data_IF_811004698630
#
_entry.id   IF_811004698630
#
_cell.length_a   1.000
_cell.length_b   1.000
_cell.length_c   1.000
_cell.angle_alpha   90.00
_cell.angle_beta   90.00
_cell.angle_gamma   90.00
#
_symmetry.space_group_name_H-M   'P 1'
#
loop_
_entity.id
_entity.type
_entity.pdbx_description
1 polymer ?
#
# COMPACT_ATOMS: atom_id res chain seq x y z
N UNK A 1 -27.32 -22.00 -14.98
CA UNK A 1 -26.40 -21.87 -15.38
C UNK A 1 -26.46 -20.04 -15.32
N UNK A 2 -25.83 -19.23 -14.43
CA UNK A 2 -26.46 -17.77 -14.05
C UNK A 2 -25.60 -16.54 -14.52
N UNK A 3 -25.70 -16.40 -15.82
CA UNK A 3 -24.84 -15.39 -16.36
C UNK A 3 -24.86 -13.84 -15.26
N UNK A 4 -23.89 -13.85 -14.25
CA UNK A 4 -23.72 -12.34 -13.37
C UNK A 4 -23.45 -11.64 -14.29
N UNK A 5 -24.06 -10.94 -15.29
CA UNK A 5 -23.88 -9.91 -16.08
C UNK A 5 -23.21 -8.50 -14.88
N UNK A 6 -22.16 -8.22 -15.24
CA UNK A 6 -21.56 -7.31 -13.82
C UNK A 6 -21.92 -5.90 -14.35
N UNK A 7 -22.88 -5.10 -14.57
CA UNK A 7 -23.02 -4.40 -14.70
C UNK A 7 -22.14 -3.28 -14.63
N UNK A 8 -21.76 -2.62 -16.03
CA UNK A 8 -21.13 -1.30 -16.28
C UNK A 8 -21.25 -0.27 -15.49
N UNK A 9 -20.78 0.05 -14.31
CA UNK A 9 -20.08 1.39 -13.45
C UNK A 9 -19.82 2.69 -14.39
N UNK A 10 -20.88 2.54 -15.48
CA UNK A 10 -20.25 4.43 -15.64
C UNK A 10 -21.11 5.55 -14.61
N UNK A 11 -19.52 5.48 -14.05
CA UNK A 11 -19.46 6.46 -13.42
C UNK A 11 -19.09 7.84 -13.84
N UNK A 12 -19.67 8.16 -13.78
CA UNK A 12 -18.91 9.77 -14.32
C UNK A 12 -17.50 10.33 -13.49
N UNK A 13 -16.60 11.05 -14.69
CA UNK A 13 -15.41 11.29 -14.22
C UNK A 13 -14.76 12.29 -13.00
N UNK A 14 -14.06 11.96 -12.17
CA UNK A 14 -13.50 12.97 -11.40
C UNK A 14 -13.03 12.72 -9.88
N UNK A 15 -13.51 11.57 -9.50
CA UNK A 15 -13.42 11.33 -7.62
C UNK A 15 -12.14 10.07 -7.59
N UNK A 16 -12.37 10.44 -6.32
CA UNK A 16 -11.05 9.31 -5.66
C UNK A 16 -11.41 8.07 -6.01
N UNK A 17 -10.88 7.07 -6.24
CA UNK A 17 -10.70 5.67 -7.15
C UNK A 17 -10.09 5.12 -5.97
N UNK A 18 -10.91 3.82 -5.04
CA UNK A 18 -10.58 3.02 -4.46
C UNK A 18 -9.62 1.96 -4.62
N UNK A 19 -8.60 2.24 -4.46
CA UNK A 19 -7.14 1.33 -4.35
C UNK A 19 -7.11 0.49 -3.69
N UNK A 20 -6.93 -0.97 -3.75
CA UNK A 20 -7.27 -1.95 -2.91
C UNK A 20 -5.73 -3.17 -3.27
N UNK A 21 -5.16 -3.46 -2.90
CA UNK A 21 -4.29 -4.82 -2.94
C UNK A 21 -3.01 -5.46 -1.68
N UNK A 22 -2.18 -6.41 -2.89
CA UNK A 22 -1.64 -6.56 -1.68
C UNK A 22 -0.32 -6.65 -1.92
N UNK A 23 0.54 -6.67 -0.63
CA UNK A 23 2.20 -6.28 -0.47
C UNK A 23 2.83 -7.49 -0.57
N UNK A 24 4.13 -7.67 -1.42
CA UNK A 24 4.61 -9.09 -1.00
C UNK A 24 5.93 -8.78 -0.96
N UNK A 25 7.08 -8.94 -0.10
CA UNK A 25 8.51 -9.12 -0.22
C UNK A 25 8.77 -10.48 -0.09
N UNK A 26 9.59 -11.12 -1.20
CA UNK A 26 10.40 -12.62 -0.91
C UNK A 26 9.00 -13.55 -0.85
N UNK A 27 7.96 -13.12 -1.21
CA UNK A 27 6.66 -14.33 -0.85
C UNK A 27 6.48 -14.18 0.37
N UNK A 28 6.71 -13.05 1.26
CA UNK A 28 6.22 -13.24 2.78
C UNK A 28 5.10 -11.65 2.92
N UNK A 29 4.32 -11.72 3.34
CA UNK A 29 3.54 -10.58 3.41
C UNK A 29 3.95 -9.75 4.65
N UNK A 30 4.10 -8.52 5.15
CA UNK A 30 4.43 -7.72 5.99
C UNK A 30 3.09 -8.15 6.88
N UNK A 31 2.75 -8.06 8.57
CA UNK A 31 1.94 -8.06 9.25
C UNK A 31 1.53 -6.58 9.46
N UNK A 32 1.95 -5.82 9.69
CA UNK A 32 1.75 -4.55 10.03
C UNK A 32 2.84 -3.20 8.62
N UNK A 33 2.19 -2.09 8.80
CA UNK A 33 3.20 -1.02 8.03
C UNK A 33 2.21 0.10 7.25
N UNK A 34 2.92 0.55 6.78
CA UNK A 34 2.20 1.59 6.03
C UNK A 34 2.56 1.83 4.54
N UNK A 35 1.94 1.94 3.42
CA UNK A 35 1.83 1.98 2.20
C UNK A 35 1.44 3.91 2.13
N UNK A 36 2.42 4.44 1.26
CA UNK A 36 2.49 5.98 1.03
C UNK A 36 2.70 6.19 -0.95
N UNK A 37 1.69 6.96 -1.39
CA UNK A 37 1.46 7.61 -2.81
C UNK A 37 1.22 8.87 -2.69
N UNK A 38 2.40 9.44 -3.50
CA UNK A 38 2.70 10.88 -3.79
C UNK A 38 2.85 10.83 -5.30
N UNK A 39 1.85 11.88 -5.69
CA UNK A 39 2.34 12.38 -7.11
C UNK A 39 2.79 13.96 -6.76
N UNK A 40 3.62 14.22 -8.38
CA UNK A 40 4.51 15.42 -8.16
C UNK A 40 3.32 16.44 -7.98
N UNK A 41 3.65 17.31 -6.65
CA UNK A 41 2.97 18.75 -6.18
C UNK A 41 1.85 18.91 -5.79
N UNK A 42 1.58 17.20 -5.11
CA UNK A 42 0.29 16.58 -4.16
C UNK A 42 1.01 16.44 -2.81
N UNK A 43 0.05 16.00 -1.71
CA UNK A 43 0.75 15.53 -0.66
C UNK A 43 0.71 14.33 -1.24
N UNK A 44 1.41 13.61 0.05
CA UNK A 44 1.49 12.23 -0.34
C UNK A 44 0.37 11.76 0.88
N UNK A 45 -0.40 10.75 0.38
CA UNK A 45 -1.53 9.86 0.89
C UNK A 45 -1.06 8.66 1.41
N UNK A 46 -0.97 8.27 2.58
CA UNK A 46 -1.13 7.12 3.20
C UNK A 46 -2.14 6.64 3.75
N UNK A 47 -2.13 4.78 3.61
CA UNK A 47 -2.70 3.97 3.65
C UNK A 47 -1.97 2.98 4.83
N UNK A 48 -2.60 2.55 5.97
CA UNK A 48 -2.09 1.06 6.35
C UNK A 48 -1.83 -0.17 5.63
N UNK A 49 -1.03 -0.65 6.26
CA UNK A 49 -1.35 -2.40 5.90
C UNK A 49 -1.70 -3.12 6.71
N UNK A 50 -2.13 -4.25 6.48
CA UNK A 50 -2.92 -4.74 7.27
C UNK A 50 -2.53 -6.26 7.37
N UNK A 51 -2.49 -7.07 8.75
CA UNK A 51 -2.29 -8.09 8.86
C UNK A 51 -2.23 -8.96 7.01
N UNK A 52 -1.58 -9.43 6.71
CA UNK A 52 -1.62 -10.24 5.34
C UNK A 52 -1.12 -9.63 4.33
N UNK A 53 -0.76 -8.44 4.43
CA UNK A 53 0.16 -7.33 3.60
C UNK A 53 -1.25 -6.49 2.75
N UNK A 54 -2.87 -6.67 2.94
CA UNK A 54 -3.82 -5.81 2.31
C UNK A 54 -4.00 -4.51 2.41
N UNK A 55 -3.94 -3.52 2.03
CA UNK A 55 -4.28 -2.35 2.15
C UNK A 55 -5.70 -1.68 1.13
N UNK A 56 -5.52 -0.94 1.33
CA UNK A 56 -6.62 -0.12 0.95
C UNK A 56 -6.45 2.01 1.14
N UNK A 57 -6.61 2.20 0.03
CA UNK A 57 -6.10 3.66 -0.20
C UNK A 57 -7.45 4.36 -1.32
N UNK A 58 -8.14 5.94 -1.16
CA UNK A 58 -8.48 6.49 -2.30
C UNK A 58 -7.83 8.21 -2.39
N UNK A 59 -7.33 7.53 -3.66
CA UNK A 59 -6.50 8.27 -4.66
C UNK A 59 -7.04 8.20 -5.84
N UNK A 60 -6.82 9.87 -6.06
CA UNK A 60 -7.28 10.22 -7.97
C UNK A 60 -6.72 9.71 -8.41
N UNK A 61 -7.49 10.06 -9.62
CA UNK A 61 -6.36 9.11 -11.10
C UNK A 61 -5.20 10.15 -11.06
N UNK A 62 -4.11 9.03 -11.40
CA UNK A 62 -2.72 9.92 -11.90
C UNK A 62 -1.82 8.63 -11.97
N UNK A 63 -0.36 9.18 -11.72
CA UNK A 63 0.75 8.90 -11.65
C UNK A 63 1.04 8.86 -10.46
N UNK A 64 1.30 7.85 -9.41
CA UNK A 64 1.80 7.80 -8.36
C UNK A 64 3.89 7.32 -7.97
N UNK A 65 4.38 7.87 -7.50
CA UNK A 65 5.27 6.93 -6.59
C UNK A 65 5.09 6.59 -5.34
N UNK A 66 5.42 5.63 -5.25
CA UNK A 66 4.70 4.25 -4.25
C UNK A 66 6.40 4.22 -3.01
N UNK A 67 5.42 4.22 -1.59
CA UNK A 67 6.87 3.55 -1.06
C UNK A 67 5.96 2.68 -0.10
N UNK A 68 6.81 1.79 0.63
CA UNK A 68 6.25 0.66 1.85
C UNK A 68 7.00 0.49 2.52
N UNK A 69 6.81 1.05 3.77
CA UNK A 69 7.00 1.04 5.14
C UNK A 69 7.01 -0.38 6.15
N UNK A 70 7.33 -0.97 6.17
CA UNK A 70 6.82 -2.05 6.65
C UNK A 70 8.35 -2.55 7.76
N UNK A 71 7.95 -1.66 9.11
CA UNK A 71 8.86 -2.07 10.06
C UNK A 71 8.73 -3.97 10.70
N UNK A 72 9.88 -4.17 11.76
CA UNK A 72 9.53 -5.33 12.06
C UNK A 72 8.57 -5.15 13.27
N UNK A 73 7.39 -6.84 13.34
CA UNK A 73 6.84 -6.48 14.50
C UNK A 73 7.23 -6.05 15.21
N UNK A 74 6.54 -5.59 16.52
CA UNK A 74 7.04 -5.05 18.00
C UNK A 74 6.55 -6.83 18.66
N UNK A 75 7.79 -7.15 19.53
CA UNK A 75 7.68 -8.10 20.02
C UNK A 75 6.89 -8.92 21.53
N UNK A 76 6.48 -9.88 21.05
CA UNK A 76 5.14 -9.66 22.44
C UNK A 76 5.30 -8.90 23.56
N UNK A 77 4.78 -8.22 24.18
CA UNK A 77 4.51 -7.91 25.67
C UNK A 77 5.24 -6.62 25.70
N UNK A 78 5.55 -6.22 24.12
CA UNK A 78 6.18 -4.79 25.02
C UNK A 78 5.06 -3.81 25.17
N UNK A 79 5.46 -2.68 25.85
CA UNK A 79 4.12 -1.82 26.56
C UNK A 79 5.27 -0.36 26.09
N UNK A 80 4.29 0.64 26.23
CA UNK A 80 4.89 2.11 25.37
C UNK A 80 5.36 2.82 27.13
N UNK A 81 6.74 2.97 26.35
CA UNK A 81 7.59 3.56 27.32
C UNK A 81 8.61 2.84 27.60
N UNK A 82 8.62 1.24 27.14
CA UNK A 82 10.14 0.64 27.16
C UNK A 82 10.64 1.25 25.86
N UNK A 83 12.13 1.22 26.37
CA UNK A 83 12.74 1.33 25.30
C UNK A 83 12.27 0.44 23.67
N UNK A 84 12.79 1.07 22.39
CA UNK A 84 12.03 0.13 21.09
C UNK A 84 13.14 -0.86 21.39
N UNK A 85 12.94 -2.04 21.45
CA UNK A 85 13.91 -3.41 20.87
C UNK A 85 14.35 -3.25 20.10
N UNK A 86 15.72 -3.79 19.91
CA UNK A 86 16.28 -4.16 18.83
C UNK A 86 15.71 -4.27 17.84
N UNK A 87 15.26 -3.84 16.72
CA UNK A 87 14.29 -4.52 15.99
C UNK A 87 14.59 -5.09 14.71
N UNK A 88 13.86 -6.28 14.65
CA UNK A 88 14.36 -7.49 14.18
C UNK A 88 14.33 -7.03 12.18
N UNK A 89 15.84 -7.60 11.71
CA UNK A 89 15.41 -7.59 10.53
C UNK A 89 14.09 -6.90 9.44
N UNK A 90 14.08 -5.54 9.23
CA UNK A 90 13.03 -5.36 8.42
C UNK A 90 12.18 -6.26 7.24
N UNK A 91 11.18 -6.69 7.13
CA UNK A 91 10.30 -7.49 6.24
C UNK A 91 10.66 -6.92 4.74
N UNK A 92 10.32 -5.58 5.02
CA UNK A 92 10.54 -4.68 3.73
C UNK A 92 12.05 -3.96 4.00
N UNK A 93 12.76 -4.24 3.11
CA UNK A 93 13.76 -2.87 2.47
C UNK A 93 13.91 -1.68 3.04
N UNK A 94 14.40 -1.10 3.96
CA UNK A 94 14.38 0.70 3.69
C UNK A 94 14.59 1.39 2.23
N UNK A 95 15.09 0.75 1.76
CA UNK A 95 15.11 1.04 0.70
C UNK A 95 13.54 1.79 -0.61
N UNK A 96 12.78 0.85 0.28
CA UNK A 96 11.70 0.91 -0.56
C UNK A 96 10.50 1.60 0.24
N UNK A 97 10.87 2.07 1.92
CA UNK A 97 10.56 2.89 3.01
C UNK A 97 10.31 4.32 2.41
N UNK A 98 11.24 4.83 1.13
CA UNK A 98 11.06 6.04 0.47
C UNK A 98 11.04 6.37 -0.86
N UNK A 99 9.86 7.61 -0.97
CA UNK A 99 9.43 7.49 -2.46
C UNK A 99 10.52 7.27 -3.43
N UNK A 100 11.77 8.22 -3.29
CA UNK A 100 13.09 8.64 -4.27
C UNK A 100 14.08 7.35 -4.62
N UNK A 101 13.90 6.25 -3.55
CA UNK A 101 14.84 5.28 -3.40
C UNK A 101 13.86 4.07 -3.67
N UNK A 102 12.87 3.72 -3.88
CA UNK A 102 11.85 2.40 -3.99
C UNK A 102 11.54 2.50 -5.23
N UNK A 103 11.48 3.28 -6.07
CA UNK A 103 11.51 2.77 -7.63
C UNK A 103 10.17 2.00 -7.83
N UNK A 104 9.11 2.18 -6.85
CA UNK A 104 7.88 1.86 -7.12
C UNK A 104 7.10 2.44 -7.77
N UNK A 105 6.35 2.26 -8.49
CA UNK A 105 5.29 3.69 -9.60
C UNK A 105 4.16 2.34 -9.20
N UNK A 106 3.00 3.77 -9.58
CA UNK A 106 1.72 2.86 -9.60
C UNK A 106 0.89 3.84 -10.27
N UNK A 107 -0.10 3.16 -11.81
CA UNK A 107 -1.06 4.26 -11.87
C UNK A 107 -2.12 3.59 -11.85
N UNK A 108 -2.91 5.00 -11.52
CA UNK A 108 -4.18 4.87 -11.21
C UNK A 108 -4.84 5.22 -11.49
N UNK A 109 -6.05 4.38 -12.44
CA UNK A 109 -7.07 4.76 -13.57
C UNK A 109 -8.31 5.71 -13.02
N UNK A 110 -9.16 5.89 -14.08
CA UNK A 110 -10.45 6.84 -13.31
C UNK A 110 -11.92 6.02 -13.16
N UNK A 111 -11.18 4.74 -13.02
CA UNK A 111 -12.28 3.29 -11.97
C UNK A 111 -12.57 4.10 -10.83
N UNK A 112 -13.82 3.82 -10.66
CA UNK A 112 -14.32 3.78 -9.16
C UNK A 112 -13.50 2.99 -7.63
N UNK A 113 -12.95 1.82 -8.33
CA UNK A 113 -12.60 0.47 -8.02
C UNK A 113 -11.57 0.03 -8.27
N UNK A 114 -10.37 -0.15 -7.90
CA UNK A 114 -8.90 -0.73 -8.76
C UNK A 114 -8.42 -1.75 -7.86
N UNK A 115 -7.59 -3.25 -8.50
CA UNK A 115 -6.67 -3.74 -7.60
C UNK A 115 -5.07 -3.35 -7.86
N UNK A 116 -4.37 -3.29 -6.75
CA UNK A 116 -2.49 -2.59 -7.63
C UNK A 116 -2.19 -3.84 -6.13
N UNK A 117 -1.21 -4.79 -7.05
CA UNK A 117 -0.45 -5.64 -5.52
C UNK A 117 0.87 -4.99 -6.13
N UNK A 118 1.60 -5.21 -5.07
CA UNK A 118 3.33 -4.95 -4.75
C UNK A 118 3.93 -6.21 -4.29
N UNK A 119 4.39 -7.18 -5.39
CA UNK A 119 5.30 -8.46 -5.54
C UNK A 119 6.37 -7.75 -5.47
N UNK A 120 7.51 -7.74 -4.18
CA UNK A 120 8.77 -6.77 -4.09
C UNK A 120 9.43 -7.97 -3.98
N UNK A 121 10.54 -8.21 -5.03
CA UNK A 121 11.95 -9.18 -4.90
C UNK A 121 12.44 -8.97 -3.97
#
# INVERSE_FOLDING_TARGET
>A
MAAVALSLGCGNGGGDATVTGTITYNGAAPASGVIGFVQSGAPPKIATIQPGGAYQAKLPPGQYQVRIDAPPPLPEGWQEGQPIPQSGPRVVPEKYANFTTSGLTATISAEPQQQVDFKLP
#
